data_IF_996633598525
#
_entry.id   IF_996633598525
#
_cell.length_a   1.000
_cell.length_b   1.000
_cell.length_c   1.000
_cell.angle_alpha   90.00
_cell.angle_beta   90.00
_cell.angle_gamma   90.00
#
_symmetry.space_group_name_H-M   'P 1'
#
loop_
_entity.id
_entity.type
_entity.pdbx_description
1 polymer ?
#
# COMPACT_ATOMS: atom_id res chain seq x y z
N UNK A 1 28.10 14.06 8.42
CA UNK A 1 27.43 13.38 7.97
C UNK A 1 26.42 12.97 9.25
N UNK A 2 25.03 13.29 8.79
CA UNK A 2 23.79 12.96 9.87
C UNK A 2 23.67 11.67 10.00
N UNK A 3 23.83 10.54 11.18
CA UNK A 3 23.32 9.74 11.65
C UNK A 3 21.84 9.36 11.11
N UNK A 4 20.93 8.84 10.01
CA UNK A 4 19.61 8.62 9.53
C UNK A 4 19.02 7.72 11.45
N UNK A 5 19.44 6.56 11.11
CA UNK A 5 19.34 5.28 12.28
C UNK A 5 19.92 5.43 13.59
N UNK A 6 19.48 5.59 14.60
CA UNK A 6 19.92 5.30 16.16
C UNK A 6 20.14 3.60 16.85
N UNK A 7 20.24 3.99 18.05
CA UNK A 7 20.14 3.06 18.78
C UNK A 7 18.84 2.90 19.26
N UNK A 8 17.80 3.62 19.20
CA UNK A 8 16.54 3.54 19.51
C UNK A 8 15.92 3.24 18.03
N UNK A 9 16.29 3.13 16.86
CA UNK A 9 15.34 2.70 15.93
C UNK A 9 16.77 2.24 15.07
N UNK A 10 17.54 1.35 15.03
CA UNK A 10 18.50 0.91 14.39
C UNK A 10 18.16 0.69 12.96
N UNK A 11 16.64 0.27 12.34
CA UNK A 11 16.54 -0.05 10.87
C UNK A 11 16.02 1.20 10.10
N UNK A 12 16.53 1.60 8.78
CA UNK A 12 16.03 2.62 8.39
C UNK A 12 15.62 2.20 7.10
N UNK A 13 13.77 2.63 6.34
CA UNK A 13 13.26 2.51 5.00
C UNK A 13 13.74 4.20 4.36
N UNK A 14 14.30 3.82 3.47
CA UNK A 14 14.80 5.24 2.27
C UNK A 14 13.67 4.70 1.19
N UNK A 15 13.25 5.67 0.95
CA UNK A 15 12.55 6.11 -1.12
C UNK A 15 13.13 5.74 -1.89
N UNK A 16 13.07 5.46 -2.93
CA UNK A 16 14.05 5.21 -4.38
C UNK A 16 14.93 5.74 -4.34
N UNK A 17 15.28 7.18 -4.70
CA UNK A 17 15.99 7.64 -4.63
C UNK A 17 17.26 8.16 -3.41
N UNK A 18 16.74 8.40 -2.07
CA UNK A 18 17.10 9.04 -1.29
C UNK A 18 16.97 10.29 -1.35
N UNK A 19 16.36 10.97 -2.02
CA UNK A 19 16.27 12.43 -1.92
C UNK A 19 14.89 13.28 -1.47
N UNK A 20 14.72 12.77 -0.33
CA UNK A 20 13.12 13.11 0.65
C UNK A 20 14.07 13.57 1.62
N UNK A 21 13.18 14.56 2.21
CA UNK A 21 13.65 15.42 3.61
C UNK A 21 12.93 13.98 5.13
N UNK A 22 12.47 13.48 4.71
CA UNK A 22 11.96 12.42 5.94
C UNK A 22 12.63 11.05 5.09
N UNK A 23 13.33 10.07 6.42
CA UNK A 23 13.24 8.76 6.05
C UNK A 23 12.17 8.09 6.97
N UNK A 24 11.65 6.93 6.86
CA UNK A 24 10.90 5.73 7.68
C UNK A 24 11.99 4.95 8.92
N UNK A 25 12.32 4.99 10.13
CA UNK A 25 12.83 4.03 10.76
C UNK A 25 12.32 3.14 11.83
N UNK A 26 12.66 2.41 11.75
CA UNK A 26 12.17 0.96 13.36
C UNK A 26 12.93 0.51 13.98
N UNK A 27 12.15 -0.05 15.36
CA UNK A 27 12.65 -0.99 16.31
C UNK A 27 11.76 -1.77 15.95
N UNK A 28 12.21 -3.27 16.10
CA UNK A 28 11.87 -4.34 16.55
C UNK A 28 12.15 -4.93 18.01
N UNK A 29 12.95 -4.16 18.52
CA UNK A 29 13.86 -4.29 19.94
C UNK A 29 12.55 -4.31 20.93
N UNK A 30 11.87 -3.38 21.17
CA UNK A 30 10.48 -3.90 22.34
C UNK A 30 9.86 -4.89 22.33
N UNK A 31 9.43 -5.43 20.79
CA UNK A 31 8.93 -6.72 20.96
C UNK A 31 9.35 -8.16 20.49
N UNK A 32 10.85 -7.90 20.64
CA UNK A 32 11.35 -9.61 19.93
C UNK A 32 10.87 -10.38 21.24
N UNK A 33 10.91 -10.34 22.36
CA UNK A 33 10.69 -11.66 23.56
C UNK A 33 9.34 -12.36 23.00
N UNK A 34 8.30 -11.34 23.34
CA UNK A 34 7.19 -11.97 23.11
C UNK A 34 6.42 -12.22 21.42
N UNK A 35 7.36 -11.73 20.50
CA UNK A 35 7.07 -12.49 19.15
C UNK A 35 7.69 -14.10 18.81
N UNK A 36 8.66 -14.28 19.64
CA UNK A 36 9.80 -15.44 19.67
C UNK A 36 8.50 -16.18 20.85
N UNK A 37 7.90 -15.92 21.61
CA UNK A 37 7.04 -17.02 22.51
C UNK A 37 5.53 -16.92 21.87
N UNK A 38 4.97 -15.99 21.16
CA UNK A 38 3.59 -16.59 20.56
C UNK A 38 3.63 -17.06 18.89
N UNK A 39 4.77 -16.97 18.63
CA UNK A 39 4.70 -16.75 17.13
C UNK A 39 3.71 -16.31 16.72
N UNK A 40 3.54 -14.75 16.56
CA UNK A 40 2.77 -13.51 16.25
C UNK A 40 3.84 -12.62 15.69
N UNK A 41 3.39 -12.38 14.27
CA UNK A 41 4.29 -11.43 13.96
C UNK A 41 5.25 -10.27 14.93
N UNK A 42 6.34 -10.17 14.38
CA UNK A 42 7.09 -8.84 15.10
C UNK A 42 6.57 -7.62 14.80
N UNK A 43 6.23 -6.90 15.55
CA UNK A 43 5.55 -5.91 16.12
C UNK A 43 6.78 -4.75 15.75
N UNK A 44 6.68 -3.83 15.43
CA UNK A 44 7.69 -2.18 15.14
C UNK A 44 7.19 -1.15 15.73
N UNK A 45 8.20 -0.34 16.62
CA UNK A 45 7.53 1.07 16.87
C UNK A 45 8.09 1.71 15.54
N UNK A 46 7.29 2.08 14.64
CA UNK A 46 7.65 3.45 13.28
C UNK A 46 7.92 4.38 14.01
N UNK A 47 8.79 5.22 13.40
CA UNK A 47 9.28 6.61 13.53
C UNK A 47 9.61 7.39 12.34
N UNK A 48 9.41 8.60 12.13
CA UNK A 48 10.44 9.40 11.28
C UNK A 48 11.24 9.98 11.40
N UNK A 49 12.01 9.88 10.48
CA UNK A 49 13.50 11.07 10.95
C UNK A 49 13.69 12.27 9.74
N UNK A 50 13.55 13.48 10.16
CA UNK A 50 14.20 14.23 8.91
C UNK A 50 15.35 14.61 8.80
N UNK A 51 15.75 14.16 7.71
CA UNK A 51 17.44 14.02 7.17
C UNK A 51 18.30 15.24 7.13
N UNK A 52 17.45 16.48 7.67
CA UNK A 52 18.41 17.53 7.60
C UNK A 52 18.73 17.95 8.84
N UNK A 53 18.16 17.46 9.68
CA UNK A 53 18.15 17.86 11.34
C UNK A 53 18.61 16.75 12.13
N UNK A 54 17.81 15.63 12.00
CA UNK A 54 17.92 14.15 12.61
C UNK A 54 16.94 14.17 13.47
N UNK A 55 15.99 15.50 13.86
CA UNK A 55 15.00 15.21 14.62
C UNK A 55 13.99 13.68 14.31
N UNK A 56 13.69 13.05 15.41
CA UNK A 56 12.51 11.56 14.86
C UNK A 56 11.33 11.71 15.63
N UNK A 57 10.55 11.61 14.78
CA UNK A 57 9.37 11.33 15.60
C UNK A 57 8.45 9.93 15.80
N UNK A 58 7.94 9.33 16.41
CA UNK A 58 7.51 8.08 16.69
C UNK A 58 6.14 8.73 15.78
N UNK A 59 5.42 7.54 14.72
CA UNK A 59 4.45 7.76 13.93
C UNK A 59 3.01 6.86 14.57
N UNK A 60 3.83 5.39 14.54
CA UNK A 60 3.12 4.31 15.43
C UNK A 60 3.18 3.45 16.37
N UNK A 61 3.03 3.29 17.39
CA UNK A 61 3.80 2.05 18.32
C UNK A 61 2.65 0.64 18.00
N UNK A 62 4.07 -0.39 17.97
CA UNK A 62 3.77 -1.15 18.10
C UNK A 62 2.90 -1.98 16.62
N UNK A 63 3.01 -1.49 15.44
CA UNK A 63 2.84 -2.11 13.93
C UNK A 63 2.94 -2.80 13.81
N UNK A 64 2.13 -3.75 13.56
CA UNK A 64 2.34 -5.20 13.04
C UNK A 64 2.81 -5.00 11.52
N UNK A 65 3.22 -4.36 10.65
CA UNK A 65 3.07 -4.65 9.31
C UNK A 65 4.43 -3.40 8.78
N UNK A 66 5.44 -4.37 7.63
CA UNK A 66 5.95 -3.16 7.37
C UNK A 66 5.35 -1.71 6.78
N UNK A 67 5.82 -0.36 6.98
CA UNK A 67 5.51 0.60 6.19
C UNK A 67 6.20 1.24 5.33
N UNK A 68 5.87 2.11 4.55
CA UNK A 68 6.54 2.48 3.27
C UNK A 68 6.07 4.15 3.32
N UNK A 69 7.27 4.85 2.76
CA UNK A 69 6.54 6.26 2.31
C UNK A 69 6.22 6.50 0.96
N UNK A 70 5.19 7.09 0.94
CA UNK A 70 4.53 8.05 -0.42
C UNK A 70 5.46 8.26 -1.60
N UNK A 71 5.71 8.04 -2.96
CA UNK A 71 6.66 8.52 -3.42
C UNK A 71 7.20 9.92 -3.50
N UNK A 72 6.56 11.10 -2.91
CA UNK A 72 6.82 12.27 -2.82
C UNK A 72 7.25 12.35 -1.00
N UNK A 73 6.99 11.40 -0.21
CA UNK A 73 7.92 11.76 1.19
C UNK A 73 6.83 12.46 1.83
N UNK A 74 5.19 12.82 1.35
CA UNK A 74 4.18 13.47 2.08
C UNK A 74 3.65 12.60 3.38
N UNK A 75 3.36 11.30 2.71
CA UNK A 75 3.10 10.33 3.92
C UNK A 75 3.91 8.99 4.27
N UNK A 76 3.56 8.71 5.50
CA UNK A 76 3.52 7.49 5.36
C UNK A 76 2.72 6.43 5.59
N UNK A 77 2.67 5.58 4.68
CA UNK A 77 1.37 4.19 4.59
C UNK A 77 1.44 2.67 5.24
N UNK A 78 0.87 2.37 5.11
CA UNK A 78 0.47 0.75 5.43
C UNK A 78 -0.80 0.09 5.66
N UNK A 79 -0.40 -1.39 5.98
CA UNK A 79 -1.33 -1.67 6.14
C UNK A 79 -1.20 -2.43 7.54
N UNK A 80 -2.31 -2.21 8.60
CA UNK A 80 -2.35 -2.63 9.93
C UNK A 80 -2.80 -4.10 9.65
N UNK A 81 -2.31 -4.98 10.08
CA UNK A 81 -3.09 -6.30 9.71
C UNK A 81 -3.76 -6.67 10.78
N UNK A 82 -3.68 -6.11 12.35
CA UNK A 82 -4.58 -6.43 13.13
C UNK A 82 -6.00 -6.09 13.23
N UNK A 83 -5.82 -4.50 12.72
CA UNK A 83 -7.41 -3.97 12.44
C UNK A 83 -7.58 -4.52 11.10
N UNK A 84 -7.12 -5.09 10.38
CA UNK A 84 -7.18 -5.26 8.91
C UNK A 84 -7.18 -4.14 7.92
N UNK A 85 -6.44 -2.74 8.41
CA UNK A 85 -7.04 -1.65 7.85
C UNK A 85 -5.84 -1.04 6.99
N UNK A 86 -5.68 -0.35 5.85
CA UNK A 86 -4.82 0.51 5.32
C UNK A 86 -4.86 2.11 5.73
N UNK A 87 -4.00 2.38 6.12
CA UNK A 87 -3.54 3.55 6.64
C UNK A 87 -2.78 4.78 6.16
N UNK A 88 -3.01 6.21 5.84
CA UNK A 88 -1.93 7.14 6.12
C UNK A 88 -1.90 7.57 7.26
N UNK A 89 -0.58 8.24 7.03
CA UNK A 89 -0.17 9.14 8.49
C UNK A 89 0.48 10.00 7.35
N UNK A 90 -0.30 11.78 7.28
CA UNK A 90 0.44 13.40 7.01
C UNK A 90 1.74 13.73 7.76
N UNK A 91 2.85 13.21 7.19
CA UNK A 91 4.21 13.75 7.76
C UNK A 91 4.41 15.47 8.31
N UNK A 92 3.53 16.10 7.94
CA UNK A 92 3.39 17.59 8.14
C UNK A 92 2.66 17.84 9.24
N UNK A 93 1.19 17.29 8.93
CA UNK A 93 0.17 17.89 9.79
C UNK A 93 0.27 16.46 10.80
N UNK A 94 0.63 15.37 11.02
CA UNK A 94 0.81 14.24 12.08
C UNK A 94 -0.68 13.38 11.54
N UNK A 95 -1.06 13.56 10.93
CA UNK A 95 -2.93 13.49 10.62
C UNK A 95 -2.46 12.16 10.13
N UNK A 96 -3.64 11.25 11.26
CA UNK A 96 -3.93 9.61 11.03
C UNK A 96 -5.31 9.40 10.35
N UNK A 97 -4.66 8.56 9.02
CA UNK A 97 -6.02 8.39 8.27
C UNK A 97 -6.47 6.53 8.36
N UNK A 98 -7.35 5.91 8.85
CA UNK A 98 -7.48 4.86 8.46
C UNK A 98 -8.59 4.53 7.15
N UNK A 99 -7.88 4.40 6.00
CA UNK A 99 -8.57 4.29 4.46
C UNK A 99 -10.02 3.26 4.42
N UNK A 100 -9.34 2.05 4.71
CA UNK A 100 -10.21 1.34 4.47
C UNK A 100 -10.83 0.22 5.84
N UNK A 101 -11.24 1.26 6.79
CA UNK A 101 -11.98 0.47 8.13
C UNK A 101 -13.00 0.22 7.84
N UNK A 102 -13.68 -0.42 8.15
CA UNK A 102 -14.93 -1.52 7.86
C UNK A 102 -15.27 -1.95 6.56
N UNK A 103 -13.91 -2.39 5.78
CA UNK A 103 -14.05 -2.52 4.79
C UNK A 103 -13.54 -3.90 4.01
N UNK A 104 -13.67 -5.06 3.35
CA UNK A 104 -13.02 -6.15 3.12
C UNK A 104 -11.47 -5.68 2.02
N UNK A 105 -11.09 -4.92 3.15
CA UNK A 105 -8.85 -5.09 1.84
C UNK A 105 -8.71 -5.80 2.43
N UNK A 106 -8.69 -7.31 3.20
CA UNK A 106 -7.31 -8.35 3.96
C UNK A 106 -8.16 -9.58 3.06
N UNK A 107 -7.21 -10.52 2.55
CA UNK A 107 -7.29 -11.32 2.24
C UNK A 107 -8.49 -12.68 2.64
N UNK A 108 -9.42 -12.52 1.79
CA UNK A 108 -10.85 -13.12 2.13
C UNK A 108 -10.62 -14.52 2.05
N UNK A 109 -9.59 -15.03 1.78
CA UNK A 109 -9.36 -16.51 1.43
C UNK A 109 -8.54 -16.78 2.17
N UNK A 110 -8.08 -16.43 3.55
CA UNK A 110 -6.70 -16.49 4.38
C UNK A 110 -7.54 -17.89 5.05
N UNK A 111 -6.84 -19.10 5.16
CA UNK A 111 -7.38 -20.01 6.10
C UNK A 111 -6.30 -20.67 7.25
N UNK A 112 -5.13 -18.94 7.16
CA UNK A 112 -4.39 -19.16 8.33
C UNK A 112 -5.14 -18.77 9.54
N UNK A 113 -4.68 -19.31 11.05
CA UNK A 113 -5.08 -19.03 12.39
C UNK A 113 -5.06 -17.02 12.76
N UNK A 114 -4.30 -16.72 12.06
CA UNK A 114 -3.77 -15.13 11.93
C UNK A 114 -4.32 -14.28 11.41
N UNK A 115 -4.52 -12.63 11.35
CA UNK A 115 -4.77 -11.60 11.66
C UNK A 115 -4.36 -11.96 9.33
N UNK A 116 -5.56 -11.74 8.68
CA UNK A 116 -5.01 -11.57 7.13
C UNK A 116 -4.49 -10.70 6.61
N UNK A 117 -3.50 -10.85 5.06
CA UNK A 117 -2.67 -9.80 5.00
C UNK A 117 -3.88 -9.21 3.93
N UNK A 118 -3.50 -8.34 3.24
CA UNK A 118 -4.04 -7.44 2.27
C UNK A 118 -4.03 -7.92 0.88
N UNK A 119 -4.34 -7.09 -0.03
CA UNK A 119 -3.97 -7.61 -1.19
C UNK A 119 -3.47 -6.59 -1.90
N UNK A 120 -2.87 -5.73 -1.12
CA UNK A 120 -1.80 -4.84 -1.98
C UNK A 120 -2.84 -3.75 -1.90
N UNK A 121 -1.17 -2.71 -2.57
CA UNK A 121 -1.56 -2.00 -3.38
C UNK A 121 -1.50 -0.97 -4.70
N UNK A 122 -1.41 -0.78 -5.73
CA UNK A 122 -0.97 -0.55 -7.19
C UNK A 122 -0.34 0.30 -6.95
N UNK A 123 0.18 1.48 -5.94
CA UNK A 123 0.69 2.88 -6.05
C UNK A 123 0.29 3.99 -6.31
N UNK A 124 1.20 4.84 -6.12
CA UNK A 124 0.50 6.04 -6.06
C UNK A 124 0.36 6.98 -6.63
N UNK A 125 -0.83 8.29 -7.40
CA UNK A 125 -0.88 9.01 -8.13
C UNK A 125 -0.06 10.47 -7.83
N UNK A 126 0.70 10.92 -8.91
CA UNK A 126 1.46 11.92 -9.20
C UNK A 126 0.97 12.89 -7.96
N UNK A 127 2.06 13.26 -7.20
CA UNK A 127 2.25 14.70 -6.44
C UNK A 127 1.34 14.06 -4.98
N UNK A 128 1.39 12.27 -4.91
CA UNK A 128 0.85 11.73 -3.65
C UNK A 128 -0.64 12.13 -3.70
N UNK A 129 -1.39 12.79 -4.82
CA UNK A 129 -2.82 13.04 -4.42
C UNK A 129 -3.95 12.19 -4.39
N UNK A 130 -3.62 10.69 -4.31
CA UNK A 130 -4.58 9.41 -4.37
C UNK A 130 -3.40 8.13 -3.88
N UNK A 131 -4.30 7.13 -3.32
CA UNK A 131 -3.33 5.54 -3.54
C UNK A 131 -4.41 4.67 -4.11
N UNK A 132 -3.83 4.17 -4.83
CA UNK A 132 -4.67 3.07 -5.48
C UNK A 132 -4.91 1.43 -4.68
N UNK A 133 -5.81 1.27 -4.23
CA UNK A 133 -5.39 0.02 -2.76
C UNK A 133 -6.56 -1.00 -4.00
N UNK A 134 -5.65 -2.02 -3.79
CA UNK A 134 -6.67 -3.61 -4.13
C UNK A 134 -7.34 -4.20 -3.32
N UNK A 135 -8.70 -4.67 -3.15
CA UNK A 135 -9.65 -5.58 -2.67
C UNK A 135 -9.69 -7.16 -3.39
N UNK A 136 -10.00 -8.01 -2.93
CA UNK A 136 -9.67 -9.08 -3.95
C UNK A 136 -10.26 -9.30 -4.97
N UNK A 137 -10.97 -8.25 -5.67
CA UNK A 137 -11.01 -7.88 -7.31
C UNK A 137 -11.15 -6.75 -7.94
N UNK A 138 -11.05 -5.52 -6.97
CA UNK A 138 -10.95 -4.45 -7.50
C UNK A 138 -9.88 -3.54 -7.00
N UNK A 139 -9.72 -2.62 -7.97
CA UNK A 139 -9.16 -1.78 -7.78
C UNK A 139 -9.70 -0.34 -7.17
N UNK A 140 -9.45 -0.11 -6.24
CA UNK A 140 -10.24 1.79 -5.24
C UNK A 140 -9.08 2.59 -5.20
N UNK A 141 -9.61 3.69 -5.78
CA UNK A 141 -8.57 4.96 -5.29
C UNK A 141 -8.85 5.69 -4.24
N UNK A 142 -8.15 5.92 -2.79
CA UNK A 142 -8.65 6.75 -1.42
C UNK A 142 -7.74 8.08 -2.03
N UNK A 143 -8.24 9.42 -1.41
CA UNK A 143 -7.96 10.13 -0.59
C UNK A 143 -7.15 9.89 0.27
N UNK A 144 -5.76 10.51 0.22
CA UNK A 144 -5.10 10.18 1.86
C UNK A 144 -5.41 10.90 2.87
N UNK A 145 -6.06 12.44 2.72
CA UNK A 145 -6.47 12.78 3.69
C UNK A 145 -7.30 12.85 4.54
N UNK A 146 -8.26 12.15 3.97
CA UNK A 146 -9.80 12.39 4.57
C UNK A 146 -10.70 11.22 3.85
N UNK A 147 -9.63 9.92 3.56
CA UNK A 147 -10.25 8.60 3.57
C UNK A 147 -11.45 8.49 1.96
N UNK A 148 -11.95 9.67 1.59
CA UNK A 148 -12.72 9.49 0.29
C UNK A 148 -11.89 8.84 -0.81
N UNK A 149 -13.38 8.10 -0.84
CA UNK A 149 -12.75 6.54 -2.02
C UNK A 149 -13.65 6.35 -3.45
N UNK A 150 -13.09 5.41 -4.44
CA UNK A 150 -14.11 5.42 -5.42
C UNK A 150 -13.33 4.52 -6.20
N UNK A 151 -14.32 3.42 -6.53
CA UNK A 151 -13.78 2.12 -7.04
C UNK A 151 -13.89 2.72 -8.56
N UNK A 152 -12.61 1.70 -8.74
CA UNK A 152 -12.51 1.94 -10.56
C UNK A 152 -12.94 1.20 -10.96
N UNK A 153 -12.46 -0.24 -10.73
CA UNK A 153 -13.37 -1.30 -11.31
C UNK A 153 -14.29 -2.09 -10.68
N UNK A 154 -15.27 -3.01 -11.72
CA UNK A 154 -16.14 -3.47 -11.21
C UNK A 154 -16.60 -5.15 -11.23
N UNK A 155 -15.09 -5.86 -10.84
CA UNK A 155 -14.36 -6.87 -10.97
C UNK A 155 -15.49 -8.05 -9.94
N UNK A 156 -15.38 -7.60 -8.59
CA UNK A 156 -16.54 -8.16 -7.92
C UNK A 156 -17.92 -8.84 -8.10
N UNK A 157 -18.42 -8.24 -9.08
CA UNK A 157 -19.96 -9.00 -9.52
C UNK A 157 -19.74 -9.26 -10.69
N UNK A 158 -18.30 -9.86 -11.47
CA UNK A 158 -17.92 -11.13 -12.44
C UNK A 158 -17.09 -12.27 -11.92
N UNK A 159 -16.56 -11.79 -10.88
CA UNK A 159 -15.39 -12.66 -9.67
C UNK A 159 -14.02 -12.67 -10.66
N UNK A 160 -14.23 -11.71 -10.84
CA UNK A 160 -12.79 -11.48 -12.05
C UNK A 160 -12.05 -10.04 -11.15
N UNK A 161 -10.42 -10.53 -11.27
CA UNK A 161 -9.39 -9.62 -10.04
C UNK A 161 -8.79 -8.37 -11.30
N UNK A 162 -8.37 -7.39 -10.93
CA UNK A 162 -7.67 -6.61 -11.88
C UNK A 162 -6.89 -6.28 -10.77
N UNK A 163 -5.46 -5.74 -11.72
CA UNK A 163 -4.43 -5.91 -11.33
C UNK A 163 -3.38 -5.06 -12.09
N UNK A 164 -2.75 -3.87 -11.39
CA UNK A 164 -2.01 -2.88 -12.21
C UNK A 164 -0.76 -3.52 -12.65
N UNK A 165 -0.60 -3.51 -14.33
CA UNK A 165 0.42 -3.86 -14.58
C UNK A 165 1.52 -2.65 -14.92
N UNK A 166 2.50 -2.40 -14.15
CA UNK A 166 3.69 -0.95 -14.04
C UNK A 166 4.97 -1.28 -15.32
N UNK A 167 4.70 -1.18 -16.86
CA UNK A 167 5.13 -1.05 -17.47
C UNK A 167 6.88 -0.66 -17.53
N UNK A 168 6.91 0.21 -16.98
CA UNK A 168 7.98 1.09 -16.67
C UNK A 168 8.44 1.21 -15.45
N UNK A 169 9.67 0.48 -15.08
CA UNK A 169 9.75 0.18 -13.52
C UNK A 169 10.26 1.74 -13.16
N UNK A 170 10.92 2.37 -13.75
CA UNK A 170 11.52 3.72 -13.34
C UNK A 170 9.97 4.51 -13.24
N UNK A 171 8.73 4.49 -13.79
CA UNK A 171 7.71 5.51 -13.07
C UNK A 171 7.46 5.28 -11.79
N UNK A 172 7.41 6.26 -11.00
CA UNK A 172 7.29 6.47 -9.61
C UNK A 172 5.90 6.23 -9.51
N UNK A 173 4.50 6.59 -10.22
CA UNK A 173 3.57 7.13 -9.64
C UNK A 173 2.56 6.37 -11.30
N UNK A 174 1.48 6.09 -10.75
CA UNK A 174 0.17 5.85 -11.56
C UNK A 174 -0.23 6.78 -12.45
N UNK A 175 0.30 6.88 -14.05
CA UNK A 175 -0.30 8.16 -14.96
C UNK A 175 -2.20 8.30 -14.66
N UNK A 176 -2.41 9.28 -14.75
CA UNK A 176 -3.99 9.71 -14.41
C UNK A 176 -4.17 10.11 -15.36
N UNK A 177 -3.54 10.92 -16.40
CA UNK A 177 -3.99 11.41 -17.80
C UNK A 177 -3.91 10.37 -18.87
N UNK A 178 -3.75 9.58 -18.74
CA UNK A 178 -3.52 8.32 -19.62
C UNK A 178 -4.44 7.06 -19.18
N UNK A 179 -4.88 6.04 -20.29
CA UNK A 179 -5.12 5.12 -19.87
C UNK A 179 -3.92 3.97 -18.86
N UNK A 180 -4.34 3.15 -18.07
CA UNK A 180 -3.35 1.99 -17.03
C UNK A 180 -4.38 1.15 -17.59
N UNK A 181 -2.84 0.07 -18.29
CA UNK A 181 -2.87 -1.42 -18.55
C UNK A 181 -3.28 -2.55 -16.90
N UNK A 182 -4.48 -3.06 -17.04
CA UNK A 182 -4.76 -4.49 -16.13
C UNK A 182 -4.64 -5.42 -16.30
N UNK A 183 -3.99 -6.29 -16.05
CA UNK A 183 -3.93 -7.58 -15.75
C UNK A 183 -5.56 -8.46 -15.27
N UNK A 184 -5.90 -9.52 -15.68
CA UNK A 184 -7.47 -9.38 -15.45
C UNK A 184 -7.24 -11.24 -15.06
N UNK A 185 -7.95 -11.58 -14.32
CA UNK A 185 -8.20 -13.24 -13.76
C UNK A 185 -9.54 -13.41 -13.43
N UNK A 186 -10.35 -14.28 -14.12
CA UNK A 186 -12.03 -14.59 -13.79
C UNK A 186 -11.93 -15.93 -12.92
N UNK A 187 -12.11 -15.95 -11.60
CA UNK A 187 -11.81 -17.16 -11.11
C UNK A 187 -13.09 -18.18 -10.83
N UNK A 188 -14.14 -17.89 -11.81
CA UNK A 188 -14.95 -18.60 -12.08
C UNK A 188 -14.35 -19.55 -13.61
N UNK A 189 -14.18 -18.89 -14.67
CA UNK A 189 -13.84 -18.96 -16.29
C UNK A 189 -12.44 -19.82 -15.88
N UNK A 190 -11.82 -19.58 -15.02
CA UNK A 190 -10.12 -19.36 -15.25
C UNK A 190 -9.49 -18.47 -16.08
N UNK A 191 -10.18 -17.85 -17.29
CA UNK A 191 -9.57 -17.10 -18.20
C UNK A 191 -8.78 -15.89 -17.28
N UNK A 192 -7.85 -15.48 -18.38
CA UNK A 192 -7.16 -14.51 -17.84
C UNK A 192 -6.84 -13.11 -19.16
N UNK A 193 -6.28 -11.99 -19.06
CA UNK A 193 -6.53 -11.00 -19.72
C UNK A 193 -5.81 -9.61 -19.49
N UNK A 194 -6.05 -8.54 -20.55
CA UNK A 194 -5.75 -7.84 -20.26
C UNK A 194 -6.71 -6.50 -20.38
N UNK A 195 -7.08 -5.60 -19.38
CA UNK A 195 -8.15 -4.56 -19.51
C UNK A 195 -7.74 -3.04 -19.56
N UNK A 196 -8.10 -1.98 -20.28
CA UNK A 196 -7.21 -1.07 -20.28
C UNK A 196 -8.76 0.23 -19.18
N UNK A 197 -8.41 1.34 -18.68
CA UNK A 197 -8.91 1.44 -17.50
C UNK A 197 -7.98 3.22 -17.84
N UNK A 198 -9.52 4.33 -17.67
CA UNK A 198 -9.01 5.59 -17.35
C UNK A 198 -9.13 5.90 -15.87
N UNK A 199 -8.36 6.57 -15.32
CA UNK A 199 -8.45 6.34 -13.65
C UNK A 199 -9.22 7.27 -13.35
N UNK A 200 -9.42 8.59 -14.05
CA UNK A 200 -10.36 9.87 -13.77
C UNK A 200 -11.77 9.59 -14.20
N UNK A 201 -12.00 8.85 -15.37
CA UNK A 201 -13.47 8.59 -15.32
C UNK A 201 -14.23 7.18 -14.91
N UNK A 202 -13.06 6.44 -14.26
CA UNK A 202 -13.35 4.78 -14.32
C UNK A 202 -13.77 4.58 -15.44
N UNK A 203 -13.73 4.36 -16.71
CA UNK A 203 -14.43 4.35 -18.20
C UNK A 203 -13.22 3.23 -18.43
N UNK A 204 -13.36 1.86 -18.81
CA UNK A 204 -12.30 1.06 -19.17
C UNK A 204 -12.86 -0.30 -20.61
N UNK A 205 -12.47 -0.74 -21.06
CA UNK A 205 -12.52 -2.08 -22.01
C UNK A 205 -11.37 -3.22 -22.05
N UNK A 206 -12.04 -3.94 -22.20
CA UNK A 206 -11.01 -5.46 -22.58
C UNK A 206 -10.37 -5.96 -24.03
N UNK A 207 -8.80 -5.76 -23.53
CA UNK A 207 -8.37 -5.72 -25.02
C UNK A 207 -7.91 -7.19 -25.07
N UNK A 208 -7.90 -7.80 -24.37
CA UNK A 208 -7.91 -9.04 -24.39
C UNK A 208 -8.56 -10.37 -23.15
N UNK A 209 -8.84 -11.47 -23.73
CA UNK A 209 -9.41 -12.84 -22.43
C UNK A 209 -9.30 -13.55 -23.51
N UNK A 210 -9.03 -14.70 -22.52
CA UNK A 210 -9.12 -15.78 -23.33
C UNK A 210 -8.28 -17.10 -21.85
N UNK A 211 -8.51 -18.55 -22.63
CA UNK A 211 -8.40 -19.60 -21.30
C UNK A 211 -7.13 -19.67 -21.24
N UNK A 212 -5.83 -18.82 -21.77
CA UNK A 212 -4.82 -18.46 -21.31
C UNK A 212 -4.27 -17.79 -20.68
N UNK A 213 -2.89 -18.46 -19.71
CA UNK A 213 -2.13 -17.57 -19.04
C UNK A 213 -1.48 -16.48 -20.18
N UNK A 214 -1.34 -15.05 -20.09
CA UNK A 214 -0.24 -14.01 -21.31
C UNK A 214 0.54 -13.63 -19.81
N UNK A 215 2.06 -13.71 -20.42
CA UNK A 215 2.72 -13.44 -20.18
C UNK A 215 3.73 -12.09 -20.52
#
# INVERSE_FOLDING_TARGET
>A
MLQIGSKEYPNSILTDDANDDYALVYSTEPYQLSSQWTGQFSKNDLAIVNVNNGLSKLVIKGNPSPASLSPNGEYAYGYNQVDSTWYTYNIKTSKYIELTKGKMFYNELSDYPNHPRSYGAAGWTKNDKSILIYDRYDIWEFNPENGLNKRLTKGREKQTSYRYVKLDSEVKHIPVNKKILLNTFNESTKESGYYEIDVKTSKGNQLLKGPFRYS
#
